data_IF_491530591436
#
_entry.id   IF_491530591436
#
_cell.length_a   1.000
_cell.length_b   1.000
_cell.length_c   1.000
_cell.angle_alpha   90.00
_cell.angle_beta   90.00
_cell.angle_gamma   90.00
#
_symmetry.space_group_name_H-M   'P 1'
#
loop_
_entity.id
_entity.type
_entity.pdbx_description
1 polymer ?
#
# COMPACT_ATOMS: atom_id res chain seq x y z
N UNK A 1 47.52 -50.67 9.34
CA UNK A 1 46.60 -50.83 8.10
C UNK A 1 46.59 -49.25 7.50
N UNK A 2 47.11 -48.41 6.94
CA UNK A 2 46.58 -47.29 6.18
C UNK A 2 46.20 -47.73 5.16
N UNK A 3 45.00 -47.02 5.36
CA UNK A 3 44.49 -46.27 3.24
C UNK A 3 42.90 -46.00 3.24
N UNK A 4 42.69 -44.88 2.33
CA UNK A 4 41.68 -43.92 1.62
C UNK A 4 41.56 -42.88 2.63
N UNK A 5 43.26 -41.82 2.76
CA UNK A 5 42.26 -40.56 2.86
C UNK A 5 42.76 -39.65 1.27
N UNK A 6 41.59 -39.80 0.77
CA UNK A 6 41.11 -39.21 -0.94
C UNK A 6 39.33 -39.20 -1.03
N UNK A 7 38.69 -38.17 -0.77
CA UNK A 7 37.54 -37.58 -1.82
C UNK A 7 37.29 -36.27 -0.93
N UNK A 8 38.00 -35.38 -2.03
CA UNK A 8 37.24 -34.73 -3.00
C UNK A 8 36.55 -33.11 -1.82
N UNK A 9 37.54 -32.59 -2.16
CA UNK A 9 37.27 -30.70 -2.07
C UNK A 9 36.27 -30.60 -3.54
N UNK A 10 35.60 -30.63 -3.63
CA UNK A 10 33.91 -29.54 -4.19
C UNK A 10 33.69 -29.06 -3.22
N UNK A 11 34.11 -27.59 -3.41
CA UNK A 11 32.97 -26.24 -3.55
C UNK A 11 31.90 -26.01 -2.29
N UNK A 12 32.28 -25.78 -1.28
CA UNK A 12 30.94 -25.13 -0.07
C UNK A 12 30.57 -23.99 -1.19
N UNK A 13 29.34 -24.26 -2.16
CA UNK A 13 28.65 -22.97 -3.13
C UNK A 13 27.52 -23.55 -3.20
N UNK A 14 26.28 -24.25 -2.20
CA UNK A 14 25.02 -24.37 -2.55
C UNK A 14 24.23 -24.46 -1.61
N UNK A 15 24.59 -23.34 -0.51
CA UNK A 15 23.61 -22.86 0.56
C UNK A 15 23.08 -21.62 0.65
N UNK A 16 23.53 -20.83 -0.33
CA UNK A 16 23.46 -19.18 -0.35
C UNK A 16 22.21 -18.80 -1.46
N UNK A 17 21.26 -19.39 -2.16
CA UNK A 17 20.45 -18.95 -2.80
C UNK A 17 19.58 -19.03 -3.00
N UNK A 18 18.58 -20.27 -1.68
CA UNK A 18 16.71 -20.40 -1.54
C UNK A 18 16.77 -19.68 -0.56
N UNK A 19 17.49 -18.62 0.31
CA UNK A 19 17.27 -18.09 1.57
C UNK A 19 16.45 -16.76 0.92
N UNK A 20 16.90 -16.17 0.38
CA UNK A 20 17.15 -14.57 -0.25
C UNK A 20 15.63 -14.31 -1.44
N UNK A 21 15.29 -15.24 -2.42
CA UNK A 21 14.45 -14.88 -3.63
C UNK A 21 13.01 -14.98 -2.81
N UNK A 22 12.28 -15.49 -1.57
CA UNK A 22 10.75 -15.77 -0.96
C UNK A 22 10.63 -14.36 -0.77
N UNK A 23 11.30 -13.43 -0.27
CA UNK A 23 10.73 -12.03 0.45
C UNK A 23 10.53 -10.68 -0.99
N UNK A 24 11.01 -10.92 -2.19
CA UNK A 24 10.92 -10.01 -3.05
C UNK A 24 9.97 -10.32 -3.84
N UNK A 25 9.23 -11.66 -3.71
CA UNK A 25 8.10 -11.89 -4.76
C UNK A 25 6.48 -11.30 -3.76
N UNK A 26 6.32 -11.25 -2.90
CA UNK A 26 5.39 -10.63 -1.84
C UNK A 26 5.07 -9.55 -2.45
N UNK A 27 6.02 -8.32 -2.39
CA UNK A 27 5.69 -6.98 -2.75
C UNK A 27 5.92 -6.29 -3.72
N UNK A 28 5.99 -7.51 -4.80
CA UNK A 28 5.98 -7.15 -6.28
C UNK A 28 4.12 -7.77 -6.81
N UNK A 29 4.00 -8.60 -6.46
CA UNK A 29 2.60 -8.55 -6.13
C UNK A 29 1.97 -8.19 -6.07
N UNK A 30 1.90 -7.23 -4.70
CA UNK A 30 0.89 -6.44 -4.06
C UNK A 30 0.96 -5.28 -4.70
N UNK A 31 1.87 -4.47 -5.62
CA UNK A 31 2.26 -2.99 -6.49
C UNK A 31 1.59 -3.44 -7.79
N UNK A 32 1.16 -4.56 -8.08
CA UNK A 32 0.23 -5.08 -9.74
C UNK A 32 -0.76 -5.34 -9.66
N UNK A 33 -1.51 -5.43 -8.28
CA UNK A 33 -3.25 -5.35 -7.63
C UNK A 33 -3.76 -4.59 -8.59
N UNK A 34 -5.30 -4.75 -8.51
CA UNK A 34 -5.94 -3.87 -9.19
C UNK A 34 -5.73 -2.61 -7.89
N UNK A 35 -6.70 -3.03 -6.99
CA UNK A 35 -6.74 -2.01 -5.95
C UNK A 35 -5.56 -1.21 -5.37
N UNK A 36 -4.25 -1.72 -5.44
CA UNK A 36 -3.18 -0.85 -5.13
C UNK A 36 -2.88 0.32 -6.29
N UNK A 37 -3.05 -0.50 -7.15
CA UNK A 37 -3.13 0.75 -8.66
C UNK A 37 -3.95 1.59 -8.43
N UNK A 38 -5.14 1.55 -7.90
CA UNK A 38 -6.52 2.42 -7.66
C UNK A 38 -6.09 3.20 -6.93
N UNK A 39 -5.55 1.99 -5.45
CA UNK A 39 -5.05 3.38 -3.84
C UNK A 39 -3.57 4.44 -4.74
N UNK A 40 -3.22 4.09 -5.66
CA UNK A 40 -1.90 4.63 -6.43
C UNK A 40 -2.84 6.10 -6.99
N UNK A 41 -3.93 6.16 -7.77
CA UNK A 41 -3.90 7.01 -8.10
C UNK A 41 -5.20 7.65 -7.42
N UNK A 42 -5.74 7.27 -6.31
CA UNK A 42 -6.67 8.16 -5.10
C UNK A 42 -5.52 8.78 -4.56
N UNK A 43 -4.01 8.43 -4.49
CA UNK A 43 -2.66 9.13 -3.46
C UNK A 43 -2.27 10.63 -4.42
N UNK A 44 -2.38 10.44 -5.69
CA UNK A 44 -1.86 11.49 -6.58
C UNK A 44 -3.19 12.41 -6.80
N UNK A 45 -4.38 12.16 -6.22
CA UNK A 45 -5.65 13.01 -6.34
C UNK A 45 -5.38 13.43 -5.33
N UNK A 46 -5.39 13.04 -4.03
CA UNK A 46 -4.96 13.24 -2.62
C UNK A 46 -4.00 15.14 -2.61
N UNK A 47 -2.86 14.50 -3.05
CA UNK A 47 -1.40 15.14 -2.96
C UNK A 47 -2.14 16.51 -4.17
N UNK A 48 -3.08 16.71 -5.12
CA UNK A 48 -3.63 17.52 -5.66
C UNK A 48 -4.49 18.31 -5.20
N UNK A 49 -5.29 17.42 -3.86
CA UNK A 49 -6.42 18.70 -3.51
C UNK A 49 -5.74 19.48 -1.86
N UNK A 50 -4.69 18.47 -1.74
CA UNK A 50 -3.68 19.35 -0.58
C UNK A 50 -3.05 20.56 -1.03
N UNK A 51 -2.47 20.24 -2.43
CA UNK A 51 -1.89 21.56 -3.27
C UNK A 51 -2.65 22.63 -3.34
N UNK A 52 -4.38 22.27 -3.87
CA UNK A 52 -5.36 23.20 -3.93
C UNK A 52 -6.15 23.71 -2.99
N UNK A 53 -5.27 23.02 -1.75
CA UNK A 53 -5.80 23.84 -0.33
C UNK A 53 -7.22 23.14 0.76
N UNK A 54 -7.49 22.10 0.06
CA UNK A 54 -8.14 21.17 1.06
C UNK A 54 -7.74 20.87 2.05
N UNK A 55 -7.97 20.99 3.14
CA UNK A 55 -7.32 20.85 4.72
C UNK A 55 -8.59 19.53 5.40
N UNK A 56 -9.72 19.74 5.13
CA UNK A 56 -10.17 18.23 6.36
C UNK A 56 -10.74 17.06 5.26
N UNK A 57 -10.67 15.93 6.47
CA UNK A 57 -11.00 15.05 5.87
C UNK A 57 -11.65 14.30 5.22
N UNK A 58 -13.50 14.87 5.31
CA UNK A 58 -14.53 15.20 4.67
C UNK A 58 -14.32 15.30 3.97
N UNK A 59 -13.87 16.48 3.39
CA UNK A 59 -14.04 17.27 2.21
C UNK A 59 -12.68 16.49 1.14
N UNK A 60 -11.58 15.96 1.50
CA UNK A 60 -10.85 14.83 0.59
C UNK A 60 -11.74 13.30 0.74
N UNK A 61 -12.40 12.98 1.37
CA UNK A 61 -13.66 11.92 1.77
C UNK A 61 -14.19 12.21 0.37
N UNK A 62 -15.10 13.63 0.20
CA UNK A 62 -15.92 13.73 -0.93
C UNK A 62 -15.48 14.04 -1.90
N UNK A 63 -14.21 13.98 -2.07
CA UNK A 63 -13.81 13.94 -3.17
C UNK A 63 -13.13 12.46 -4.04
N UNK A 64 -12.69 12.29 -2.75
CA UNK A 64 -12.47 10.55 -3.58
C UNK A 64 -13.30 9.38 -3.63
N UNK A 65 -12.95 8.58 -4.61
CA UNK A 65 -13.71 7.14 -4.96
C UNK A 65 -15.38 7.84 -5.19
N UNK A 66 -16.33 6.81 -4.72
CA UNK A 66 -17.70 6.39 -4.65
C UNK A 66 -17.45 6.70 -3.21
N UNK A 67 -18.17 7.30 -2.25
CA UNK A 67 -18.34 7.75 -0.86
C UNK A 67 -19.01 6.43 0.01
N UNK A 68 -19.27 5.22 -0.16
CA UNK A 68 -19.82 4.18 0.21
C UNK A 68 -18.69 3.24 0.40
N UNK A 69 -17.20 3.56 -0.25
CA UNK A 69 -16.12 3.16 -0.01
C UNK A 69 -15.00 3.68 1.39
N UNK A 70 -15.40 4.92 1.48
CA UNK A 70 -14.55 5.37 2.46
C UNK A 70 -14.84 4.96 3.95
N UNK A 71 -14.13 4.39 4.25
CA UNK A 71 -14.76 3.53 5.42
C UNK A 71 -13.93 4.39 7.63
N UNK A 72 -13.26 5.55 7.00
CA UNK A 72 -12.82 6.10 7.65
C UNK A 72 -12.16 7.20 7.41
N UNK A 73 -12.75 8.56 8.20
CA UNK A 73 -11.98 9.81 7.55
C UNK A 73 -11.70 10.32 8.82
N UNK A 74 -10.71 11.41 9.11
CA UNK A 74 -10.25 12.17 10.25
C UNK A 74 -8.98 12.79 10.10
N UNK A 75 -8.85 14.23 10.96
CA UNK A 75 -8.03 14.97 11.07
C UNK A 75 -7.37 15.93 9.91
N UNK A 76 -6.69 16.54 9.58
CA UNK A 76 -6.54 17.69 8.82
C UNK A 76 -5.02 17.34 8.32
N UNK A 77 -5.03 17.86 6.89
CA UNK A 77 -3.51 17.80 6.37
C UNK A 77 -3.28 19.50 5.74
N UNK A 78 -2.39 20.41 6.41
CA UNK A 78 -1.97 21.05 6.23
C UNK A 78 -1.00 21.36 4.70
N UNK A 79 -0.72 22.21 3.53
CA UNK A 79 0.30 22.41 2.99
C UNK A 79 1.62 23.24 3.68
N UNK A 80 2.56 22.26 3.62
CA UNK A 80 3.86 22.34 4.27
C UNK A 80 3.87 22.61 5.46
N UNK A 81 3.13 21.61 6.26
CA UNK A 81 2.84 21.52 7.78
C UNK A 81 2.72 20.34 8.15
N UNK A 82 3.80 19.70 8.41
CA UNK A 82 4.16 18.53 8.73
C UNK A 82 3.30 17.82 9.67
N UNK A 83 3.14 16.30 9.74
CA UNK A 83 1.79 15.97 10.46
C UNK A 83 2.25 15.73 11.76
N UNK A 84 3.77 15.64 12.11
CA UNK A 84 4.01 15.98 13.77
C UNK A 84 3.61 17.17 14.04
N UNK A 85 3.23 18.40 13.56
CA UNK A 85 3.11 19.44 13.90
C UNK A 85 1.41 19.96 14.01
N UNK A 86 0.71 18.66 13.77
CA UNK A 86 -1.23 19.27 13.87
C UNK A 86 -1.29 17.81 15.05
N UNK A 87 -2.60 18.55 15.70
CA UNK A 87 -2.95 17.55 17.08
C UNK A 87 -3.78 16.57 16.42
N UNK A 88 -4.48 16.67 14.94
CA UNK A 88 -5.13 15.73 14.70
C UNK A 88 -4.33 15.49 13.18
N UNK A 89 -3.33 14.59 12.99
CA UNK A 89 -3.14 14.67 11.13
C UNK A 89 -3.50 13.32 10.33
N UNK A 90 -4.07 14.17 9.31
CA UNK A 90 -4.74 13.33 8.23
C UNK A 90 -5.03 12.14 8.28
N UNK A 91 -5.66 11.41 8.45
CA UNK A 91 -5.89 9.37 8.16
C UNK A 91 -7.48 9.37 7.63
N UNK A 92 -7.14 8.76 6.57
CA UNK A 92 -8.49 8.65 5.22
C UNK A 92 -8.13 6.99 4.93
N UNK A 93 -9.19 5.77 5.38
CA UNK A 93 -9.26 4.49 5.30
C UNK A 93 -9.73 4.01 4.21
N UNK A 94 -9.61 3.65 2.84
CA UNK A 94 -10.38 3.75 1.90
C UNK A 94 -10.95 1.88 1.58
N UNK A 95 -11.30 1.27 1.63
CA UNK A 95 -11.93 0.01 1.31
C UNK A 95 -12.37 -0.11 -0.59
N UNK A 96 -11.31 -1.11 -1.11
CA UNK A 96 -11.20 -1.39 -2.69
C UNK A 96 -12.19 -2.73 -2.34
N UNK A 97 -13.00 -2.67 -3.25
CA UNK A 97 -13.52 -3.91 -3.56
C UNK A 97 -12.95 -4.69 -4.53
N UNK A 98 -12.41 -6.27 -4.31
CA UNK A 98 -11.65 -6.88 -5.35
C UNK A 98 -12.42 -7.06 -5.96
N UNK A 99 -13.70 -7.41 -6.41
CA UNK A 99 -14.48 -7.38 -7.25
C UNK A 99 -15.36 -6.27 -8.40
N UNK A 100 -14.67 -6.74 -9.82
CA UNK A 100 -14.49 -5.83 -10.83
C UNK A 100 -16.44 -6.00 -10.96
N UNK A 101 -17.67 -5.18 -11.18
CA UNK A 101 -18.65 -5.28 -11.46
C UNK A 101 -19.35 -4.85 -13.23
N UNK A 102 -17.65 -4.85 -14.09
CA UNK A 102 -17.97 -5.20 -15.12
C UNK A 102 -18.04 -6.34 -15.82
N UNK A 103 -18.26 -7.97 -15.06
CA UNK A 103 -18.34 -9.28 -15.58
C UNK A 103 -17.66 -10.00 -16.56
N UNK A 104 -16.30 -9.18 -16.36
CA UNK A 104 -15.31 -10.05 -17.22
C UNK A 104 -14.95 -11.00 -16.30
N UNK A 105 -14.79 -12.27 -17.72
CA UNK A 105 -14.45 -14.03 -17.43
C UNK A 105 -12.98 -13.99 -16.64
N UNK A 106 -12.44 -12.72 -16.57
CA UNK A 106 -10.62 -13.10 -15.83
C UNK A 106 -10.55 -12.09 -14.89
N UNK A 107 -11.76 -11.54 -13.88
CA UNK A 107 -12.09 -11.17 -12.90
C UNK A 107 -11.59 -12.23 -11.70
N UNK A 108 -10.26 -11.66 -11.37
CA UNK A 108 -9.16 -12.04 -9.91
C UNK A 108 -10.24 -11.77 -9.18
N UNK A 109 -10.56 -12.57 -7.90
CA UNK A 109 -11.59 -12.39 -6.87
C UNK A 109 -10.49 -11.99 -6.15
N UNK A 110 -9.99 -10.89 -6.41
CA UNK A 110 -9.06 -9.94 -5.38
C UNK A 110 -9.84 -9.88 -3.84
N UNK A 111 -8.88 -10.16 -3.11
CA UNK A 111 -10.01 -9.38 -1.83
C UNK A 111 -10.21 -8.05 -1.25
N UNK A 112 -11.31 -8.06 -0.95
CA UNK A 112 -11.52 -6.61 -0.31
C UNK A 112 -9.81 -6.13 0.13
N UNK A 113 -9.76 -4.92 -0.09
CA UNK A 113 -8.48 -4.57 0.87
C UNK A 113 -8.63 -2.88 1.24
N UNK A 114 -8.44 -3.00 2.26
CA UNK A 114 -8.13 -1.10 2.65
C UNK A 114 -7.14 -0.43 2.80
N UNK A 115 -6.78 0.48 2.56
CA UNK A 115 -5.79 1.29 2.48
C UNK A 115 -5.69 2.71 3.06
N UNK A 116 -4.81 3.05 4.11
CA UNK A 116 -5.16 3.96 4.71
C UNK A 116 -3.62 5.22 4.12
N UNK A 117 -4.46 6.60 3.63
CA UNK A 117 -3.85 7.41 3.38
C UNK A 117 -3.76 8.44 4.40
N UNK A 118 -2.59 9.07 4.76
CA UNK A 118 -1.75 9.85 5.04
C UNK A 118 -1.10 11.27 4.56
N UNK A 119 -0.45 12.49 5.23
CA UNK A 119 0.25 13.41 4.45
C UNK A 119 1.51 13.51 5.28
N UNK A 120 2.65 12.97 5.52
CA UNK A 120 3.34 13.13 6.95
C UNK A 120 4.20 14.31 6.65
N UNK A 121 4.18 14.58 5.10
CA UNK A 121 5.14 16.02 5.26
C UNK A 121 4.43 17.20 5.05
N UNK A 122 2.92 17.05 4.84
CA UNK A 122 2.74 18.35 4.05
C UNK A 122 2.35 18.68 2.86
N UNK A 123 3.17 17.70 1.58
CA UNK A 123 3.62 17.83 0.49
C UNK A 123 2.94 16.86 -0.32
N UNK A 124 2.94 15.32 0.07
CA UNK A 124 3.02 14.34 -0.39
C UNK A 124 2.38 13.43 0.39
N UNK A 125 1.26 12.82 -0.26
CA UNK A 125 0.82 11.22 0.71
C UNK A 125 1.69 10.05 0.64
N UNK A 126 0.99 9.53 1.75
CA UNK A 126 1.45 8.10 1.82
C UNK A 126 0.38 7.06 1.77
N UNK A 127 0.40 5.99 1.53
CA UNK A 127 -0.69 5.09 1.73
C UNK A 127 0.43 3.48 2.04
N UNK A 128 -0.97 3.04 2.82
CA UNK A 128 -0.59 1.62 3.66
C UNK A 128 -1.77 0.38 3.36
N UNK A 129 -1.42 -0.56 3.17
CA UNK A 129 -2.64 -1.65 3.39
C UNK A 129 -2.41 -1.86 5.02
N UNK A 130 -4.09 -1.74 5.08
CA UNK A 130 -4.21 -1.74 6.92
C UNK A 130 -5.61 -3.28 6.99
N UNK A 131 -5.74 -3.55 8.33
CA UNK A 131 -7.19 -4.16 8.36
C UNK A 131 -8.14 -3.47 7.75
N UNK A 132 -9.03 -3.96 7.61
CA UNK A 132 -10.64 -2.80 7.12
C UNK A 132 -11.03 -3.13 8.56
N UNK A 133 -11.40 -1.76 9.14
CA UNK A 133 -12.49 -1.36 9.91
C UNK A 133 -13.54 -2.08 9.68
N UNK A 134 -14.28 -3.01 10.78
CA UNK A 134 -15.62 -3.57 10.94
C UNK A 134 -16.93 -3.05 11.40
#
# INVERSE_FOLDING_TARGET
>A
MLSALEKTVVVGTVALVVGAGVLVACSSMERQSVAWKQADLDRNWLDLAVYRGVEDADDFAAGMGDRGQVVSAKGIARRGVAASDLDEPLEIVILYSGRDDSGAVFAQDDPDTCYRFTVPTGYSSNFAKVDCPG
#
